data_IF_335784728094
#
_entry.id   IF_335784728094
#
_cell.length_a   1.000
_cell.length_b   1.000
_cell.length_c   1.000
_cell.angle_alpha   90.00
_cell.angle_beta   90.00
_cell.angle_gamma   90.00
#
_symmetry.space_group_name_H-M   'P 1'
#
loop_
_entity.id
_entity.type
_entity.pdbx_description
1 polymer ?
#
# COMPACT_ATOMS: atom_id res chain seq x y z
N UNK A 1 1.23 6.77 -17.57
CA UNK A 1 1.75 5.38 -17.30
C UNK A 1 2.68 5.81 -16.08
N UNK A 2 3.94 6.51 -16.67
CA UNK A 2 4.78 6.36 -15.29
C UNK A 2 4.09 7.37 -14.32
N UNK A 3 3.32 8.10 -14.33
CA UNK A 3 2.64 9.00 -12.91
C UNK A 3 1.94 7.81 -12.17
N UNK A 4 1.45 6.86 -12.37
CA UNK A 4 0.15 6.15 -11.84
C UNK A 4 1.47 4.73 -11.50
N UNK A 5 2.46 4.49 -11.78
CA UNK A 5 3.28 3.65 -10.61
C UNK A 5 4.32 4.47 -9.78
N UNK A 6 4.18 5.87 -9.68
CA UNK A 6 4.60 6.51 -8.59
C UNK A 6 3.66 7.03 -7.80
N UNK A 7 1.95 7.18 -8.24
CA UNK A 7 0.95 6.56 -7.02
C UNK A 7 1.24 5.57 -6.41
N UNK A 8 1.52 4.40 -7.11
CA UNK A 8 0.84 2.95 -6.69
C UNK A 8 2.47 2.48 -5.53
N UNK A 9 3.30 3.40 -5.30
CA UNK A 9 4.57 3.15 -5.18
C UNK A 9 4.55 4.20 -3.77
N UNK A 10 4.16 5.18 -3.59
CA UNK A 10 3.77 6.11 -2.94
C UNK A 10 2.36 5.33 -1.67
N UNK A 11 1.58 4.92 -2.43
CA UNK A 11 0.74 4.47 -1.54
C UNK A 11 0.88 3.10 -0.95
N UNK A 12 1.83 2.10 -1.39
CA UNK A 12 2.51 0.73 -0.99
C UNK A 12 3.83 1.28 -0.02
N UNK A 13 4.51 2.03 0.14
CA UNK A 13 5.47 2.73 0.69
C UNK A 13 4.54 3.51 1.83
N UNK A 14 3.52 4.44 1.90
CA UNK A 14 3.20 5.05 3.34
C UNK A 14 1.90 3.53 3.71
N UNK A 15 1.54 3.06 3.37
CA UNK A 15 1.09 1.88 4.21
C UNK A 15 2.24 0.94 4.86
N UNK A 16 2.87 0.74 4.26
CA UNK A 16 4.41 -0.30 4.91
C UNK A 16 4.80 0.87 6.06
N UNK A 17 4.92 1.92 6.11
CA UNK A 17 5.54 3.37 7.27
C UNK A 17 4.43 2.86 8.37
N UNK A 18 3.14 3.35 8.06
CA UNK A 18 2.05 2.92 8.70
C UNK A 18 2.09 1.96 9.59
N UNK A 19 2.09 0.81 8.95
CA UNK A 19 2.28 -0.24 9.72
C UNK A 19 3.18 -0.59 10.75
N UNK A 20 4.63 -0.20 9.79
CA UNK A 20 5.73 -0.25 10.71
C UNK A 20 5.73 1.04 11.81
N UNK A 21 4.97 1.36 11.52
CA UNK A 21 4.77 2.65 13.06
C UNK A 21 3.88 1.80 13.67
N UNK A 22 2.71 1.46 13.86
CA UNK A 22 1.93 0.26 14.58
C UNK A 22 3.14 -0.58 14.99
N UNK A 23 3.43 -1.30 14.70
CA UNK A 23 4.25 -2.82 15.10
C UNK A 23 5.10 -1.74 15.92
N UNK A 24 5.87 -1.11 16.04
CA UNK A 24 7.03 -0.91 16.58
C UNK A 24 6.74 0.26 17.83
N UNK A 25 5.91 1.44 17.56
CA UNK A 25 5.55 2.46 18.66
C UNK A 25 4.45 2.34 19.73
N UNK A 26 2.81 1.01 18.64
CA UNK A 26 1.87 1.31 19.40
C UNK A 26 1.68 0.07 19.34
N UNK A 27 1.48 -1.03 20.35
CA UNK A 27 0.98 -1.91 19.86
C UNK A 27 -0.39 -2.27 20.18
N UNK A 28 -1.64 -2.46 19.62
CA UNK A 28 -2.73 -2.35 19.28
C UNK A 28 -3.46 -2.54 17.86
N UNK A 29 -4.64 -2.01 17.87
CA UNK A 29 -5.07 -2.05 16.32
C UNK A 29 -5.27 -0.07 16.32
N UNK A 30 -4.68 0.42 15.91
CA UNK A 30 -4.43 1.76 16.22
C UNK A 30 -5.25 2.27 14.89
N UNK A 31 -5.14 3.97 14.65
CA UNK A 31 -5.46 4.53 13.20
C UNK A 31 -4.31 3.96 12.37
N UNK A 32 -2.96 4.13 12.45
CA UNK A 32 -1.95 4.06 11.95
C UNK A 32 -1.92 2.66 11.32
N UNK A 33 -2.42 1.44 12.34
CA UNK A 33 -2.94 0.36 11.45
C UNK A 33 -3.97 0.20 10.71
N UNK A 34 -4.50 0.40 10.79
CA UNK A 34 -6.24 0.90 10.13
C UNK A 34 -6.09 1.52 8.21
N UNK A 35 -4.89 3.11 9.15
CA UNK A 35 -4.71 3.47 7.83
C UNK A 35 -4.00 2.96 6.66
N UNK A 36 -3.06 2.31 7.31
CA UNK A 36 -2.02 1.22 6.55
C UNK A 36 -2.52 0.64 5.97
N UNK A 37 -3.45 -0.64 6.71
CA UNK A 37 -3.73 -1.63 6.01
C UNK A 37 -4.85 -1.13 4.67
N UNK A 38 -5.72 0.17 4.63
CA UNK A 38 -6.02 0.93 3.78
C UNK A 38 -5.31 1.71 2.29
N UNK A 39 -4.33 1.59 2.79
CA UNK A 39 -3.07 2.46 1.78
C UNK A 39 -2.63 1.19 1.10
N UNK A 40 -2.28 0.04 1.73
CA UNK A 40 -2.18 -1.07 1.18
C UNK A 40 -2.88 -1.74 -0.23
N UNK A 41 -4.13 -1.99 0.65
CA UNK A 41 -5.09 -2.75 -0.49
C UNK A 41 -5.84 -1.25 -1.56
N UNK A 42 -5.67 -0.24 -1.29
CA UNK A 42 -5.64 1.03 -1.97
C UNK A 42 -4.80 1.12 -3.21
N UNK A 43 -3.33 0.86 -2.71
CA UNK A 43 -2.27 0.62 -4.01
C UNK A 43 -2.22 -0.13 -4.73
N UNK A 44 -3.00 -1.68 -4.41
CA UNK A 44 -3.07 -2.91 -4.80
C UNK A 44 -4.29 -2.79 -5.75
N UNK A 45 -5.06 -2.18 -5.71
CA UNK A 45 -6.38 -1.93 -6.23
C UNK A 45 -5.68 -0.81 -7.31
N UNK A 46 -5.38 0.01 -7.06
CA UNK A 46 -5.35 1.18 -8.20
C UNK A 46 -4.01 0.64 -9.09
N UNK A 47 -3.30 -0.46 -8.98
CA UNK A 47 -2.46 -0.82 -9.56
C UNK A 47 -3.05 -1.60 -10.32
N UNK A 48 -4.17 -2.64 -10.19
CA UNK A 48 -5.23 -3.53 -11.35
C UNK A 48 -5.81 -2.42 -12.35
N UNK A 49 -6.42 -1.17 -11.50
CA UNK A 49 -7.46 -0.67 -12.61
C UNK A 49 -6.26 0.30 -13.47
N UNK A 50 -5.14 1.09 -13.07
CA UNK A 50 -4.57 1.50 -13.82
C UNK A 50 -3.02 1.41 -14.44
N UNK A 51 -2.68 0.17 -14.37
CA UNK A 51 -1.20 -0.62 -14.47
C UNK A 51 -2.05 -1.67 -15.25
N UNK A 52 -3.21 -2.63 -15.35
CA UNK A 52 -3.38 -3.95 -15.40
C UNK A 52 -2.34 -5.55 -14.94
N UNK A 53 -3.47 -6.24 -14.90
CA UNK A 53 -3.29 -7.38 -14.46
C UNK A 53 -1.66 -7.93 -14.27
N UNK A 54 -0.93 -7.82 -14.82
CA UNK A 54 0.80 -7.96 -14.95
C UNK A 54 1.22 -7.07 -13.56
N UNK A 55 1.02 -5.77 -13.50
CA UNK A 55 1.66 -4.74 -12.23
C UNK A 55 0.77 -5.43 -11.36
N UNK A 56 -0.56 -5.47 -11.38
CA UNK A 56 -1.56 -6.00 -10.30
C UNK A 56 -0.67 -6.85 -9.46
N UNK A 57 -0.59 -8.18 -10.33
CA UNK A 57 -0.56 -9.62 -9.47
C UNK A 57 1.44 -8.59 -8.86
N UNK A 58 2.07 -8.29 -9.70
CA UNK A 58 4.00 -7.64 -8.85
C UNK A 58 3.13 -7.27 -7.91
N UNK A 59 2.45 -5.93 -7.77
CA UNK A 59 2.29 -5.25 -6.58
C UNK A 59 1.92 -6.13 -5.18
N UNK A 60 0.95 -6.58 -5.38
CA UNK A 60 0.48 -7.89 -4.84
C UNK A 60 1.45 -8.65 -3.94
N UNK A 61 2.26 -8.96 -4.95
CA UNK A 61 3.22 -10.38 -4.30
C UNK A 61 4.62 -9.46 -3.60
N UNK A 62 4.71 -8.23 -3.61
CA UNK A 62 5.94 -7.20 -3.09
C UNK A 62 5.42 -6.17 -1.76
N UNK A 63 3.91 -5.90 -1.70
CA UNK A 63 3.30 -5.67 -0.86
C UNK A 63 3.41 -5.98 0.33
#
# INVERSE_FOLDING_TARGET
>A
MTFNVIIVAVLIVLGILLLLIEFFLLPGISIAGVGGAIFMVGGVIYSYIYLGSTAGNITLALS
#
